data_IF_632409681798
#
_entry.id   IF_632409681798
#
_cell.length_a   1.000
_cell.length_b   1.000
_cell.length_c   1.000
_cell.angle_alpha   90.00
_cell.angle_beta   90.00
_cell.angle_gamma   90.00
#
_symmetry.space_group_name_H-M   'P 1'
#
loop_
_entity.id
_entity.type
_entity.pdbx_description
1 polymer ?
#
# COMPACT_ATOMS: atom_id res chain seq x y z
N UNK A 1 -15.09 12.06 6.13
CA UNK A 1 -14.26 11.59 7.11
C UNK A 1 -14.94 10.76 7.71
N UNK A 2 -16.13 11.69 8.65
CA UNK A 2 -17.03 11.17 9.77
C UNK A 2 -17.54 9.66 9.58
N UNK A 3 -18.42 9.74 8.76
CA UNK A 3 -18.92 8.82 8.28
C UNK A 3 -17.84 7.27 7.91
N UNK A 4 -17.06 7.30 7.45
CA UNK A 4 -16.34 6.46 6.61
C UNK A 4 -15.18 5.93 8.00
N UNK A 5 -14.89 6.48 8.25
CA UNK A 5 -13.39 6.38 9.47
C UNK A 5 -13.97 6.14 10.77
N UNK A 6 -14.76 6.88 11.40
CA UNK A 6 -15.27 7.12 12.60
C UNK A 6 -15.63 5.99 13.19
N UNK A 7 -16.81 5.17 12.71
CA UNK A 7 -16.67 3.89 13.04
C UNK A 7 -15.79 2.85 13.39
N UNK A 8 -14.85 3.23 12.28
CA UNK A 8 -13.12 2.07 12.50
C UNK A 8 -12.24 2.94 13.52
N UNK A 9 -12.00 3.79 13.23
CA UNK A 9 -11.05 4.44 14.66
C UNK A 9 -11.79 4.88 15.79
N UNK A 10 -12.90 4.60 16.52
CA UNK A 10 -13.54 4.77 17.51
C UNK A 10 -13.26 3.06 18.13
N UNK A 11 -12.93 2.76 17.59
CA UNK A 11 -12.92 0.93 17.64
C UNK A 11 -11.40 0.01 17.33
N UNK A 12 -10.78 0.71 16.86
CA UNK A 12 -9.86 0.25 16.13
C UNK A 12 -8.67 1.19 15.98
N UNK A 13 -6.90 0.64 15.92
CA UNK A 13 -5.61 1.81 15.67
C UNK A 13 -5.13 1.18 14.30
N UNK A 14 -4.62 1.90 13.87
CA UNK A 14 -4.05 1.20 12.19
C UNK A 14 -2.75 1.63 12.24
N UNK A 15 -2.05 0.58 11.45
CA UNK A 15 -0.44 0.65 11.32
C UNK A 15 -0.39 0.86 9.97
N UNK A 16 0.46 2.03 9.84
CA UNK A 16 0.81 2.36 7.90
C UNK A 16 1.57 2.41 7.89
N UNK A 17 2.29 1.64 6.81
CA UNK A 17 3.54 1.48 6.37
C UNK A 17 3.14 2.57 5.17
N UNK A 18 4.28 3.56 5.35
CA UNK A 18 4.74 4.10 4.27
C UNK A 18 5.13 3.76 3.09
N UNK A 19 4.78 4.48 2.05
CA UNK A 19 5.47 4.19 0.51
C UNK A 19 5.77 5.67 -0.04
N UNK A 20 7.07 5.56 -0.01
CA UNK A 20 7.73 6.95 -0.30
C UNK A 20 7.51 6.80 -2.01
N UNK A 21 7.02 8.05 -2.61
CA UNK A 21 7.70 8.65 -3.85
C UNK A 21 6.26 7.51 -4.31
N UNK A 22 6.04 7.81 -6.30
CA UNK A 22 4.69 7.82 -6.75
C UNK A 22 3.95 9.07 -6.44
N UNK A 23 2.53 8.78 -6.34
CA UNK A 23 1.60 9.91 -6.14
C UNK A 23 1.31 10.23 -4.53
N UNK A 24 2.32 9.32 -3.97
CA UNK A 24 2.24 9.89 -1.99
C UNK A 24 3.17 10.33 -1.49
N UNK A 25 4.28 10.98 -2.31
CA UNK A 25 4.88 11.96 -1.67
C UNK A 25 5.86 11.42 -1.15
N UNK A 26 7.11 11.94 -0.36
CA UNK A 26 7.94 11.91 0.52
C UNK A 26 7.89 11.91 1.52
N UNK A 27 8.81 10.92 2.95
CA UNK A 27 8.17 10.95 4.26
C UNK A 27 7.79 12.39 4.93
N UNK A 28 8.53 13.01 5.00
CA UNK A 28 8.13 14.10 5.13
C UNK A 28 6.65 14.58 4.67
N UNK A 29 6.20 14.34 3.99
CA UNK A 29 5.09 14.36 3.06
C UNK A 29 3.87 13.89 3.97
N UNK A 30 4.28 12.41 4.25
CA UNK A 30 3.45 11.54 4.69
C UNK A 30 3.39 11.89 6.05
N UNK A 31 4.50 12.02 7.00
CA UNK A 31 4.21 12.84 7.96
C UNK A 31 3.65 13.64 8.70
N UNK A 32 3.83 14.70 7.99
CA UNK A 32 3.54 16.22 7.41
C UNK A 32 2.01 15.68 7.64
N UNK A 33 1.60 14.75 6.68
CA UNK A 33 -0.61 14.52 7.15
C UNK A 33 -0.49 14.18 8.25
N UNK A 34 -0.15 12.88 8.83
CA UNK A 34 -0.93 13.02 10.07
C UNK A 34 -0.76 14.26 11.00
N UNK A 35 0.74 14.65 11.41
CA UNK A 35 0.45 16.45 11.53
C UNK A 35 -0.51 17.59 11.57
N UNK A 36 -0.94 17.36 10.50
CA UNK A 36 -2.01 18.57 10.11
C UNK A 36 -2.95 17.31 10.43
N UNK A 37 -3.64 16.27 10.66
CA UNK A 37 -4.75 15.78 11.17
C UNK A 37 -4.44 15.81 13.01
N UNK A 38 -3.74 15.74 13.23
CA UNK A 38 -3.75 16.48 15.01
C UNK A 38 -4.00 17.41 15.28
N UNK A 39 -3.68 18.71 13.98
CA UNK A 39 -3.60 19.84 14.10
C UNK A 39 -4.78 20.57 13.47
N UNK A 40 -5.49 19.30 13.24
CA UNK A 40 -6.89 19.63 13.34
C UNK A 40 -7.63 20.31 11.49
N UNK A 41 -6.63 20.27 10.69
CA UNK A 41 -6.79 19.96 9.10
C UNK A 41 -7.72 19.89 8.75
N UNK A 42 -8.20 18.62 9.00
CA UNK A 42 -8.79 17.98 8.13
C UNK A 42 -11.10 18.34 9.23
N UNK A 43 -10.70 19.25 10.19
CA UNK A 43 -12.26 19.06 10.92
C UNK A 43 -13.16 19.11 10.03
N UNK A 44 -12.80 20.48 8.91
CA UNK A 44 -14.49 20.44 7.82
C UNK A 44 -14.35 19.12 7.01
N UNK A 45 -13.81 18.55 6.53
CA UNK A 45 -13.79 16.96 6.33
C UNK A 45 -14.06 16.21 7.31
N UNK A 46 -14.56 16.50 8.50
CA UNK A 46 -15.13 15.36 9.80
C UNK A 46 -14.04 14.60 10.44
N UNK A 47 -12.62 15.19 9.67
CA UNK A 47 -11.25 14.47 10.63
C UNK A 47 -11.35 14.98 12.14
N UNK A 48 -11.00 13.86 12.76
CA UNK A 48 -11.09 14.39 14.43
C UNK A 48 -9.46 14.21 14.50
N UNK A 49 -8.98 15.12 15.68
CA UNK A 49 -7.57 15.54 16.00
C UNK A 49 -7.38 14.35 16.94
N UNK A 50 -8.15 13.37 17.95
CA UNK A 50 -7.65 12.34 18.38
C UNK A 50 -7.25 11.09 17.73
N UNK A 51 -7.83 11.16 16.36
CA UNK A 51 -7.71 10.04 15.42
C UNK A 51 -5.97 9.98 14.84
N UNK A 52 -5.46 11.21 15.24
CA UNK A 52 -4.40 11.13 14.88
C UNK A 52 -3.02 10.22 16.24
N UNK A 53 -3.76 10.01 17.40
CA UNK A 53 -3.42 9.00 18.26
C UNK A 53 -3.73 7.76 18.12
N UNK A 54 -4.27 7.23 17.02
CA UNK A 54 -4.65 5.71 16.61
C UNK A 54 -3.99 5.36 15.02
N UNK A 55 -3.29 6.63 14.93
CA UNK A 55 -2.74 6.26 13.73
C UNK A 55 -0.91 5.60 13.98
N UNK A 56 -0.58 5.06 13.94
CA UNK A 56 0.91 5.15 13.43
C UNK A 56 1.56 4.83 11.91
N UNK A 57 2.55 5.31 12.01
CA UNK A 57 3.53 5.28 10.67
C UNK A 57 4.38 4.92 10.70
N UNK A 58 5.04 3.69 9.97
CA UNK A 58 6.09 2.71 10.01
C UNK A 58 6.92 2.78 8.32
N UNK A 59 8.00 2.85 8.77
CA UNK A 59 8.68 2.67 7.91
C UNK A 59 8.60 1.39 6.75
N UNK A 60 8.49 1.77 5.52
CA UNK A 60 8.03 0.68 4.51
C UNK A 60 9.54 0.42 4.08
N UNK A 61 9.54 -0.61 3.28
CA UNK A 61 11.18 -1.13 2.24
C UNK A 61 10.76 -0.11 1.13
N UNK A 62 12.10 0.24 0.60
CA UNK A 62 12.83 1.10 -0.51
C UNK A 62 12.32 0.40 -1.51
N UNK A 63 12.27 -0.86 -1.85
CA UNK A 63 11.61 -1.29 -3.13
C UNK A 63 10.03 -1.13 -3.12
N UNK A 64 9.72 -0.41 -4.49
CA UNK A 64 8.52 -0.65 -4.53
C UNK A 64 7.70 -1.78 -5.87
N UNK A 65 6.92 -2.78 -4.74
CA UNK A 65 6.50 -3.39 -5.90
C UNK A 65 4.59 -3.15 -5.82
N UNK A 66 4.62 -3.54 -7.07
CA UNK A 66 3.01 -3.66 -7.37
C UNK A 66 2.60 -5.55 -7.79
N UNK A 67 1.44 -5.83 -7.42
CA UNK A 67 1.05 -6.37 -8.31
C UNK A 67 0.60 -5.95 -10.26
N UNK A 68 0.16 -4.78 -10.08
CA UNK A 68 0.21 -4.65 -11.54
C UNK A 68 1.48 -5.34 -12.12
N UNK A 69 2.90 -4.94 -11.49
CA UNK A 69 4.11 -5.14 -12.72
C UNK A 69 4.12 -6.67 -12.37
N UNK A 70 4.11 -7.32 -11.44
CA UNK A 70 3.99 -8.93 -11.37
C UNK A 70 3.31 -9.34 -12.55
N UNK A 71 2.03 -8.50 -12.35
CA UNK A 71 1.26 -9.37 -13.34
C UNK A 71 1.25 -9.73 -14.82
N UNK A 72 1.86 -7.80 -15.47
CA UNK A 72 2.38 -7.66 -16.71
C UNK A 72 4.05 -8.51 -16.75
N UNK A 73 4.85 -8.51 -15.97
CA UNK A 73 5.69 -9.62 -16.10
C UNK A 73 5.03 -11.37 -16.17
N UNK A 74 3.93 -11.45 -15.95
CA UNK A 74 3.85 -13.32 -16.27
C UNK A 74 2.76 -13.02 -17.66
N UNK A 75 2.53 -11.92 -18.22
CA UNK A 75 2.04 -11.66 -19.30
C UNK A 75 2.80 -12.51 -20.72
N UNK A 76 2.64 -13.27 -21.42
CA UNK A 76 2.92 -13.76 -22.57
C UNK A 76 4.06 -15.40 -22.37
N UNK A 77 3.19 -15.98 -23.53
CA UNK A 77 3.36 -17.34 -23.17
C UNK A 77 4.84 -17.58 -23.00
N UNK A 78 5.96 -16.96 -23.82
CA UNK A 78 7.27 -17.44 -23.93
C UNK A 78 8.20 -16.69 -23.15
N UNK A 79 8.24 -15.52 -22.94
CA UNK A 79 8.94 -15.34 -21.91
C UNK A 79 8.38 -14.23 -20.70
N UNK A 80 8.51 -14.89 -19.29
CA UNK A 80 7.69 -13.86 -17.96
C UNK A 80 9.05 -13.34 -18.13
N UNK A 81 8.82 -12.53 -17.29
CA UNK A 81 10.15 -11.54 -16.87
C UNK A 81 10.47 -12.55 -15.72
N UNK A 82 11.20 -13.32 -15.73
CA UNK A 82 11.76 -14.42 -14.56
C UNK A 82 12.22 -13.57 -13.79
N UNK A 83 12.63 -12.30 -13.98
CA UNK A 83 14.03 -11.69 -12.99
C UNK A 83 12.74 -10.92 -12.16
N UNK A 84 11.42 -10.64 -12.49
CA UNK A 84 10.49 -9.86 -12.26
C UNK A 84 9.69 -10.49 -10.83
N UNK A 85 9.26 -12.15 -11.16
CA UNK A 85 8.57 -12.84 -10.63
C UNK A 85 9.60 -13.51 -9.59
N UNK A 86 10.94 -13.91 -9.69
CA UNK A 86 11.57 -13.86 -8.42
C UNK A 86 11.77 -13.23 -7.97
N UNK A 87 12.00 -12.02 -8.07
CA UNK A 87 12.02 -10.90 -7.03
C UNK A 87 10.92 -10.79 -5.85
N UNK A 88 9.77 -10.44 -6.85
CA UNK A 88 8.80 -9.78 -6.04
C UNK A 88 7.44 -10.69 -5.58
N UNK A 89 8.09 -12.31 -5.54
CA UNK A 89 6.74 -13.23 -4.85
C UNK A 89 7.57 -14.29 -4.39
N UNK A 90 6.87 -15.30 -3.46
CA UNK A 90 7.67 -16.11 -3.04
C UNK A 90 7.82 -17.30 -3.91
N UNK A 91 8.52 -18.10 -3.37
CA UNK A 91 8.52 -19.64 -4.62
C UNK A 91 7.45 -20.02 -4.35
N UNK A 92 6.73 -20.36 -3.19
CA UNK A 92 5.43 -21.03 -3.43
C UNK A 92 4.26 -20.37 -4.11
N UNK A 93 4.30 -19.15 -4.05
CA UNK A 93 3.59 -18.64 -4.68
C UNK A 93 3.51 -18.75 -6.26
N UNK A 94 4.95 -18.13 -6.77
CA UNK A 94 5.21 -18.81 -8.17
C UNK A 94 5.23 -19.45 -9.01
N UNK A 95 5.28 -21.16 -8.41
CA UNK A 95 5.28 -22.21 -8.19
C UNK A 95 3.51 -22.23 -9.09
N UNK A 96 2.66 -22.00 -8.21
CA UNK A 96 1.04 -21.85 -8.06
C UNK A 96 0.40 -21.19 -9.37
N UNK A 97 1.21 -20.05 -9.24
CA UNK A 97 0.89 -19.03 -10.55
C UNK A 97 1.33 -19.68 -12.11
N UNK A 98 2.21 -19.87 -12.39
CA UNK A 98 2.76 -21.02 -13.11
C UNK A 98 1.80 -22.37 -13.44
N UNK A 99 2.16 -22.96 -12.77
CA UNK A 99 1.78 -24.51 -12.59
C UNK A 99 -0.39 -24.24 -13.02
N UNK A 100 -1.03 -23.05 -12.24
CA UNK A 100 -2.23 -22.71 -12.55
C UNK A 100 -2.38 -21.71 -14.20
N UNK A 101 -1.21 -21.42 -15.07
CA UNK A 101 -1.31 -20.25 -15.99
C UNK A 101 -1.91 -19.41 -15.66
N UNK A 102 -1.78 -18.70 -14.77
CA UNK A 102 -2.92 -17.70 -13.96
C UNK A 102 -2.32 -16.22 -14.23
N UNK A 103 -2.68 -15.09 -14.99
CA UNK A 103 -2.28 -13.93 -15.54
C UNK A 103 -1.75 -14.25 -16.85
N UNK A 104 -2.13 -15.42 -17.60
CA UNK A 104 -1.75 -15.66 -18.50
C UNK A 104 -1.91 -15.10 -20.54
N UNK A 105 -3.88 -14.46 -19.85
CA UNK A 105 -4.32 -14.28 -20.55
C UNK A 105 -4.63 -12.59 -21.02
N UNK A 106 -4.39 -12.23 -21.84
CA UNK A 106 -4.78 -10.85 -22.44
C UNK A 106 -5.70 -10.04 -21.77
#
# INVERSE_FOLDING_TARGET
MAQALGPFLDRAKVRITMRIGGDWGGKGEQEGYLAGLRDGGFEQAGGRREWAERVELVDGDEEVVSSTRVRQALKGREAADEKVVHKFITPAVREWVLEEKLYQDD
#
